data_IF_696539754637
#
_entry.id   IF_696539754637
#
_cell.length_a   1.000
_cell.length_b   1.000
_cell.length_c   1.000
_cell.angle_alpha   90.00
_cell.angle_beta   90.00
_cell.angle_gamma   90.00
#
_symmetry.space_group_name_H-M   'P 1'
#
loop_
_entity.id
_entity.type
_entity.pdbx_description
1 polymer ?
#
# COMPACT_ATOMS: atom_id res chain seq x y z
N UNK A 1 6.89 19.77 3.11
CA UNK A 1 7.66 18.77 2.15
C UNK A 1 8.59 19.69 1.44
N UNK A 2 9.81 20.38 1.32
CA UNK A 2 10.25 20.81 0.21
C UNK A 2 10.44 19.88 -1.29
N UNK A 3 11.03 20.96 -2.35
CA UNK A 3 10.56 20.68 -3.68
C UNK A 3 9.02 20.68 -4.33
N UNK A 4 8.70 19.97 -5.86
CA UNK A 4 8.10 20.52 -6.26
C UNK A 4 6.44 19.84 -5.28
N UNK A 5 5.65 20.79 -5.47
CA UNK A 5 4.07 20.22 -5.35
C UNK A 5 4.16 18.60 -6.05
N UNK A 6 3.22 17.78 -5.03
CA UNK A 6 3.34 16.37 -6.07
C UNK A 6 2.37 15.75 -5.34
N UNK A 7 1.44 14.78 -6.37
CA UNK A 7 0.05 13.78 -6.17
C UNK A 7 0.58 12.68 -6.30
N UNK A 8 -0.12 11.81 -6.11
CA UNK A 8 -0.29 10.34 -6.25
C UNK A 8 0.76 9.68 -5.90
N UNK A 9 1.83 10.25 -4.95
CA UNK A 9 2.86 9.59 -4.57
C UNK A 9 2.94 8.36 -3.36
N UNK A 10 3.76 7.27 -3.19
CA UNK A 10 3.81 6.28 -2.87
C UNK A 10 4.30 7.37 -0.84
N UNK A 11 3.89 6.61 0.17
CA UNK A 11 4.25 6.92 0.86
C UNK A 11 3.77 6.21 1.87
N UNK A 12 4.56 6.03 3.01
CA UNK A 12 4.41 5.15 4.38
C UNK A 12 5.21 5.30 5.48
N UNK A 13 4.55 5.04 6.61
CA UNK A 13 5.61 5.66 8.26
C UNK A 13 6.51 4.02 8.71
N UNK A 14 7.90 4.45 9.02
CA UNK A 14 8.72 3.63 8.70
C UNK A 14 9.41 4.08 10.17
N UNK A 15 10.30 2.81 10.63
CA UNK A 15 11.51 3.58 11.77
C UNK A 15 11.13 2.71 13.52
N UNK A 16 11.99 2.69 13.90
CA UNK A 16 11.93 2.12 15.37
C UNK A 16 10.98 2.34 16.02
N UNK A 17 10.63 1.71 17.34
CA UNK A 17 9.65 1.95 17.97
C UNK A 17 9.73 3.72 18.90
N UNK A 18 10.95 3.97 19.05
CA UNK A 18 11.27 5.21 19.11
C UNK A 18 10.88 6.54 18.51
N UNK A 19 10.84 6.55 16.95
CA UNK A 19 11.17 7.78 16.15
C UNK A 19 10.02 6.99 14.91
N UNK A 20 9.10 7.93 14.34
CA UNK A 20 8.29 7.78 13.30
C UNK A 20 8.63 8.64 12.31
N UNK A 21 9.55 7.25 11.45
CA UNK A 21 9.55 8.53 10.01
C UNK A 21 8.85 8.38 9.18
N UNK A 22 8.53 9.70 8.05
CA UNK A 22 7.26 9.14 7.09
C UNK A 22 8.30 9.25 5.81
N UNK A 23 8.43 8.04 4.79
CA UNK A 23 9.07 7.88 3.64
C UNK A 23 7.86 8.78 2.35
N UNK A 24 7.91 9.35 1.83
CA UNK A 24 7.66 9.86 0.73
C UNK A 24 8.61 9.15 -0.88
N UNK A 25 7.95 9.05 -2.21
CA UNK A 25 8.81 8.93 -3.16
C UNK A 25 7.75 8.84 -4.51
N UNK A 26 7.93 9.43 -5.44
CA UNK A 26 7.40 9.05 -6.32
C UNK A 26 6.09 9.98 -6.77
N UNK A 27 5.48 10.07 -7.15
CA UNK A 27 4.16 10.70 -7.60
C UNK A 27 4.56 11.88 -9.11
N UNK A 28 3.71 12.82 -9.22
CA UNK A 28 3.96 13.40 -10.32
C UNK A 28 3.71 15.39 -9.95
N UNK A 29 4.37 15.85 -10.61
CA UNK A 29 4.32 17.45 -10.49
C UNK A 29 3.48 18.28 -11.17
N UNK A 30 3.25 19.47 -11.13
CA UNK A 30 2.12 20.30 -11.43
C UNK A 30 1.99 20.05 -13.43
N UNK A 31 3.32 20.09 -13.64
CA UNK A 31 2.58 19.36 -15.13
C UNK A 31 2.43 18.16 -15.94
N UNK A 32 2.16 17.21 -14.43
CA UNK A 32 1.92 15.51 -14.64
C UNK A 32 3.62 14.71 -14.84
N UNK A 33 4.78 15.34 -14.57
CA UNK A 33 5.55 14.53 -15.00
C UNK A 33 6.15 13.80 -13.76
N UNK A 34 6.09 12.54 -14.35
CA UNK A 34 6.47 11.41 -12.79
C UNK A 34 8.02 11.58 -12.41
N UNK A 35 8.07 11.03 -10.85
CA UNK A 35 9.35 11.76 -10.17
C UNK A 35 9.82 10.90 -9.78
N UNK A 36 11.33 10.36 -9.89
CA UNK A 36 12.12 10.17 -9.11
C UNK A 36 12.59 10.21 -7.63
N UNK A 37 11.94 11.69 -7.02
CA UNK A 37 12.83 12.03 -6.15
C UNK A 37 11.94 11.30 -4.68
N UNK A 38 12.70 11.37 -3.61
CA UNK A 38 11.92 11.00 -2.54
C UNK A 38 12.47 11.93 -1.47
N UNK A 39 11.94 11.84 0.03
CA UNK A 39 12.07 12.68 1.18
C UNK A 39 11.59 11.46 1.91
N UNK A 40 12.18 12.00 3.07
CA UNK A 40 11.69 11.35 4.57
C UNK A 40 11.54 12.50 5.31
N UNK A 41 10.49 12.66 6.21
CA UNK A 41 9.94 13.48 7.84
C UNK A 41 10.11 12.90 8.75
N UNK A 42 11.40 13.45 9.25
CA UNK A 42 11.52 12.81 11.38
C UNK A 42 10.44 13.85 11.92
N UNK A 43 9.42 13.24 12.11
CA UNK A 43 8.09 13.45 12.99
C UNK A 43 9.02 14.23 14.63
N UNK A 44 9.90 13.82 15.24
CA UNK A 44 10.61 13.61 16.23
C UNK A 44 11.18 15.33 15.66
N UNK A 45 11.85 15.28 15.16
CA UNK A 45 13.04 16.50 14.77
C UNK A 45 11.92 17.87 14.08
N UNK A 46 11.12 17.39 13.57
CA UNK A 46 9.77 18.17 12.41
C UNK A 46 10.96 18.66 11.51
N UNK A 47 11.53 17.42 11.01
CA UNK A 47 12.60 17.89 9.38
C UNK A 47 12.23 17.05 8.54
N UNK A 48 11.96 17.79 7.30
CA UNK A 48 12.37 16.97 5.95
C UNK A 48 14.06 16.12 5.29
N UNK A 49 14.42 15.74 5.20
CA UNK A 49 15.37 14.93 4.66
C UNK A 49 14.83 14.68 2.64
N UNK A 50 16.17 15.09 2.15
CA UNK A 50 16.26 14.39 0.94
C UNK A 50 16.77 12.81 1.20
N UNK A 51 16.08 11.84 0.19
CA UNK A 51 16.65 10.48 0.20
C UNK A 51 17.14 11.26 -1.43
N UNK A 52 17.98 9.69 -1.47
CA UNK A 52 18.65 9.63 -2.86
C UNK A 52 17.35 9.43 -3.67
N UNK A 53 17.26 9.64 -5.33
CA UNK A 53 16.51 9.34 -6.46
C UNK A 53 16.32 8.01 -6.60
N UNK A 54 15.17 7.57 -6.82
CA UNK A 54 14.95 6.04 -7.13
C UNK A 54 15.55 6.06 -8.91
N UNK A 55 15.73 4.59 -9.44
CA UNK A 55 16.25 4.58 -10.68
C UNK A 55 15.48 5.09 -11.67
N UNK A 56 13.94 4.63 -11.55
CA UNK A 56 12.35 4.89 -12.41
C UNK A 56 11.36 6.18 -11.37
N UNK A 57 11.27 6.74 -12.14
CA UNK A 57 10.31 7.74 -12.15
C UNK A 57 8.76 6.99 -12.36
N UNK A 58 8.18 7.36 -11.09
CA UNK A 58 6.81 6.57 -10.64
C UNK A 58 5.72 7.75 -10.45
N UNK A 59 4.73 7.59 -11.06
CA UNK A 59 3.47 8.33 -10.97
C UNK A 59 2.19 6.78 -10.49
N UNK A 60 1.38 7.24 -9.14
CA UNK A 60 0.46 6.60 -9.13
C UNK A 60 1.02 5.40 -8.63
N UNK A 61 2.22 5.12 -7.86
CA UNK A 61 2.77 4.72 -7.16
C UNK A 61 2.73 4.10 -5.54
N UNK A 62 2.33 3.24 -4.88
CA UNK A 62 2.16 2.82 -3.55
C UNK A 62 3.72 2.05 -2.43
N UNK A 63 3.42 2.92 -1.78
CA UNK A 63 4.54 2.82 -0.59
C UNK A 63 4.29 1.85 0.40
N UNK A 64 4.76 1.33 1.08
CA UNK A 64 4.69 -0.09 2.16
C UNK A 64 6.13 0.27 2.81
N UNK A 65 6.15 0.20 4.41
CA UNK A 65 7.29 -0.43 5.05
C UNK A 65 7.38 -1.47 5.73
N UNK A 66 8.22 -2.70 5.35
CA UNK A 66 8.66 -4.05 5.87
C UNK A 66 10.27 -3.92 5.52
N UNK A 67 10.25 -5.03 6.83
CA UNK A 67 11.77 -5.72 7.10
C UNK A 67 12.66 -4.62 6.97
N UNK A 68 12.27 -3.19 7.59
CA UNK A 68 13.81 -1.65 7.84
C UNK A 68 13.84 -1.13 6.10
N UNK A 69 12.55 -1.32 5.34
CA UNK A 69 13.03 -0.77 3.74
C UNK A 69 11.44 -0.40 3.26
N UNK A 70 11.58 0.95 3.24
CA UNK A 70 10.27 1.44 2.53
C UNK A 70 10.14 1.36 0.81
N UNK A 71 9.39 0.67 0.16
CA UNK A 71 9.34 -0.34 -1.10
C UNK A 71 8.37 0.85 -1.68
N UNK A 72 8.32 0.92 -2.92
CA UNK A 72 7.49 1.64 -3.74
C UNK A 72 7.18 0.85 -4.90
N UNK A 73 5.86 0.24 -4.94
CA UNK A 73 5.59 -0.99 -6.00
C UNK A 73 4.78 0.12 -7.17
N UNK A 74 4.65 -0.72 -8.26
CA UNK A 74 4.11 -0.28 -9.03
C UNK A 74 4.04 1.24 -9.79
N UNK A 75 3.22 1.69 -10.39
CA UNK A 75 2.72 3.14 -11.06
C UNK A 75 3.78 2.90 -12.52
N UNK A 76 3.42 4.63 -13.07
CA UNK A 76 3.94 5.10 -14.27
C UNK A 76 4.54 5.76 -14.41
N UNK A 77 5.75 5.72 -15.61
CA UNK A 77 6.64 6.80 -16.09
C UNK A 77 5.59 8.00 -16.69
N UNK A 78 6.56 8.68 -17.13
CA UNK A 78 6.17 10.21 -17.98
C UNK A 78 5.36 9.48 -19.07
N UNK A 79 6.55 8.81 -19.97
CA UNK A 79 6.20 8.35 -21.25
C UNK A 79 5.07 7.40 -21.54
N UNK A 80 4.69 6.91 -20.35
CA UNK A 80 3.71 5.86 -20.61
C UNK A 80 2.89 6.12 -19.26
N UNK A 81 2.14 6.96 -19.56
CA UNK A 81 0.69 7.82 -18.63
C UNK A 81 -0.38 6.41 -18.50
N UNK A 82 -0.80 5.56 -17.56
CA UNK A 82 -1.52 4.85 -17.16
C UNK A 82 -1.53 3.63 -17.27
N UNK A 83 0.29 2.87 -17.91
CA UNK A 83 0.53 1.66 -18.14
C UNK A 83 1.68 1.52 -16.80
N UNK A 84 0.73 0.96 -15.98
CA UNK A 84 1.20 0.72 -14.60
C UNK A 84 2.38 -0.36 -15.20
N UNK A 85 3.44 0.29 -14.70
CA UNK A 85 4.77 -0.94 -14.23
C UNK A 85 4.46 -2.43 -13.16
N UNK A 86 5.27 -3.74 -13.49
CA UNK A 86 4.80 -4.66 -12.65
C UNK A 86 6.17 -4.59 -11.39
N UNK A 87 6.88 -3.38 -12.01
CA UNK A 87 8.33 -3.29 -11.14
C UNK A 87 8.14 -2.84 -9.31
N UNK A 88 9.08 -2.61 -8.64
CA UNK A 88 9.40 -2.28 -7.50
C UNK A 88 10.62 -2.13 -7.20
N UNK A 89 10.82 -0.93 -6.13
CA UNK A 89 12.39 -0.42 -5.93
C UNK A 89 12.05 -0.35 -4.03
N UNK A 90 13.75 -0.56 -3.99
CA UNK A 90 13.39 -0.96 -1.96
C UNK A 90 14.24 -0.02 -1.81
N UNK A 91 13.95 1.31 -0.47
CA UNK A 91 14.80 2.18 0.29
C UNK A 91 15.16 1.36 1.45
N UNK A 92 16.76 0.63 1.62
CA UNK A 92 17.96 0.00 3.03
C UNK A 92 17.47 1.56 3.51
N UNK A 93 16.94 1.62 4.53
CA UNK A 93 16.94 2.79 6.09
C UNK A 93 18.60 2.45 6.30
N UNK A 94 18.98 1.32 6.37
CA UNK A 94 20.12 0.95 7.15
C UNK A 94 21.75 1.35 6.43
N UNK A 95 21.20 1.29 4.86
CA UNK A 95 22.57 1.83 4.03
C UNK A 95 22.35 2.86 3.76
N UNK A 96 20.87 3.15 3.53
CA UNK A 96 20.24 4.93 3.20
C UNK A 96 20.18 4.90 1.52
N UNK A 97 20.35 3.56 0.89
CA UNK A 97 20.44 3.58 -0.41
C UNK A 97 18.64 2.88 -1.24
N UNK A 98 18.72 3.13 -2.28
CA UNK A 98 17.92 2.17 -3.43
C UNK A 98 18.34 1.16 -3.65
N UNK A 99 17.75 0.17 -3.33
CA UNK A 99 18.17 -1.27 -4.10
C UNK A 99 18.46 -1.21 -5.86
N UNK A 100 17.81 -2.15 -6.03
CA UNK A 100 18.25 -2.35 -7.76
C UNK A 100 16.64 -2.80 -8.10
N UNK A 101 16.07 -2.41 -9.21
CA UNK A 101 14.68 -2.09 -9.57
C UNK A 101 14.16 -4.05 -9.82
N UNK A 102 13.16 -3.87 -9.09
CA UNK A 102 12.66 -5.29 -8.78
C UNK A 102 12.03 -5.63 -9.96
N UNK A 103 12.15 -5.98 -11.09
CA UNK A 103 11.00 -6.20 -12.67
C UNK A 103 10.22 -7.46 -11.70
N UNK A 104 8.94 -7.40 -12.69
CA UNK A 104 8.11 -8.73 -12.00
C UNK A 104 7.28 -8.61 -10.35
N UNK A 105 7.76 -7.56 -9.67
CA UNK A 105 7.21 -7.60 -8.65
C UNK A 105 6.08 -8.29 -8.42
N UNK A 106 5.09 -7.25 -9.16
CA UNK A 106 3.79 -7.52 -9.33
C UNK A 106 3.46 -8.91 -10.53
N UNK A 107 2.83 -9.26 -9.84
CA UNK A 107 2.16 -10.39 -11.49
C UNK A 107 1.00 -9.80 -12.74
N UNK A 108 0.46 -8.43 -12.21
CA UNK A 108 -0.60 -7.89 -13.01
C UNK A 108 -0.03 -6.23 -12.89
N UNK A 109 0.09 -5.75 -14.31
CA UNK A 109 -0.12 -4.31 -14.11
C UNK A 109 -1.38 -3.32 -13.65
N UNK A 110 -1.50 -3.53 -12.50
CA UNK A 110 -2.98 -2.93 -12.08
C UNK A 110 -2.31 -1.77 -10.98
N UNK A 111 -3.12 -0.83 -10.83
CA UNK A 111 -2.95 0.22 -9.86
C UNK A 111 -2.91 0.05 -8.50
N UNK A 112 -1.91 0.15 -7.76
CA UNK A 112 -1.24 -0.77 -6.64
C UNK A 112 -2.28 0.13 -5.33
N UNK A 113 -3.78 0.57 -5.58
CA UNK A 113 -4.26 1.13 -4.33
C UNK A 113 -4.68 0.43 -3.67
N UNK A 114 -4.46 -1.24 -3.51
CA UNK A 114 -4.63 -2.30 -2.13
C UNK A 114 -3.68 -2.86 -1.83
N UNK A 115 -2.33 -2.04 -2.25
CA UNK A 115 -1.12 -2.32 -1.66
C UNK A 115 -1.12 -1.70 -0.11
N UNK A 116 -0.61 -2.96 0.84
CA UNK A 116 -0.47 -2.85 1.99
C UNK A 116 0.13 -3.20 2.85
N UNK A 117 1.33 -3.03 3.74
CA UNK A 117 1.91 -3.81 5.02
C UNK A 117 1.03 -4.39 6.32
N UNK A 118 1.62 -5.54 6.97
CA UNK A 118 0.78 -5.90 8.24
C UNK A 118 0.79 -4.85 9.36
N UNK A 119 1.20 -3.97 9.14
CA UNK A 119 1.17 -2.67 10.05
C UNK A 119 2.43 -2.93 11.36
N UNK A 120 2.29 -2.18 12.20
CA UNK A 120 3.64 -1.43 13.77
C UNK A 120 3.85 -2.97 14.51
N UNK A 121 3.49 -3.92 13.78
CA UNK A 121 3.86 -5.00 14.48
C UNK A 121 3.72 -6.35 13.91
N UNK A 122 3.79 -6.48 12.96
CA UNK A 122 3.36 -7.51 11.83
C UNK A 122 4.65 -8.45 11.70
N UNK A 123 4.45 -9.44 10.79
CA UNK A 123 5.62 -10.36 10.54
C UNK A 123 6.33 -9.74 9.12
N UNK A 124 6.13 -8.70 8.95
CA UNK A 124 6.56 -7.34 7.30
C UNK A 124 6.00 -8.84 6.06
N UNK A 125 4.57 -8.92 6.25
CA UNK A 125 4.10 -9.01 5.14
C UNK A 125 3.41 -7.90 4.31
N UNK A 126 3.52 -8.54 3.48
CA UNK A 126 2.99 -7.14 2.49
C UNK A 126 0.98 -8.16 1.62
N UNK A 127 0.28 -7.04 1.92
CA UNK A 127 -1.47 -7.31 1.77
C UNK A 127 -1.87 -6.63 0.38
N UNK A 128 -2.34 -7.51 -0.84
CA UNK A 128 -2.58 -7.30 -2.08
C UNK A 128 -4.05 -7.76 -2.96
N UNK A 129 -4.56 -7.00 -2.96
CA UNK A 129 -6.10 -7.40 -3.96
C UNK A 129 -5.85 -7.81 -5.19
N UNK A 130 -5.25 -9.26 -6.09
CA UNK A 130 -5.18 -9.72 -7.29
C UNK A 130 -6.63 -10.04 -7.67
N UNK A 131 -6.81 -10.29 -9.06
CA UNK A 131 -7.78 -10.87 -9.77
C UNK A 131 -8.89 -11.27 -8.81
N UNK A 132 -9.59 -10.48 -8.22
CA UNK A 132 -10.64 -10.52 -7.41
C UNK A 132 -10.33 -11.59 -6.07
N UNK A 133 -9.16 -11.66 -5.66
CA UNK A 133 -8.62 -12.43 -4.17
C UNK A 133 -7.67 -11.10 -3.54
N UNK A 134 -7.92 -11.33 -1.97
CA UNK A 134 -6.96 -10.62 -1.44
C UNK A 134 -5.60 -11.73 -1.22
N UNK A 135 -4.30 -11.46 -1.51
CA UNK A 135 -3.23 -11.97 -1.26
C UNK A 135 -2.36 -11.73 -0.36
N UNK A 136 -1.19 -12.67 0.35
CA UNK A 136 -0.50 -12.16 0.80
C UNK A 136 1.34 -12.60 0.65
N UNK A 137 2.18 -12.02 0.34
CA UNK A 137 3.17 -12.00 0.27
C UNK A 137 4.66 -11.77 1.90
N UNK A 138 5.27 -13.43 1.72
CA UNK A 138 5.55 -13.65 2.84
C UNK A 138 6.93 -14.29 2.54
N UNK A 139 7.97 -13.65 2.50
CA UNK A 139 9.59 -13.94 2.20
C UNK A 139 9.70 -14.63 0.61
N UNK A 140 9.14 -13.63 -0.33
CA UNK A 140 9.33 -13.89 -1.40
C UNK A 140 8.07 -14.42 -2.25
N UNK A 141 7.19 -14.95 -1.41
CA UNK A 141 6.28 -15.58 -1.96
C UNK A 141 4.35 -15.14 -2.04
N UNK A 142 3.80 -15.17 -2.94
CA UNK A 142 2.74 -15.09 -2.91
C UNK A 142 1.71 -15.98 -1.95
N UNK A 143 1.05 -15.89 -1.68
CA UNK A 143 -0.45 -16.88 -1.01
C UNK A 143 -1.75 -15.99 -1.24
N UNK A 144 -2.83 -16.89 -1.38
CA UNK A 144 -4.13 -16.55 -1.60
C UNK A 144 -4.65 -16.25 -0.30
N UNK A 145 -5.74 -15.09 0.05
CA UNK A 145 -5.59 -15.40 1.68
C UNK A 145 -7.13 -15.40 1.72
N UNK A 146 -8.03 -14.73 0.76
CA UNK A 146 -9.49 -14.86 0.57
C UNK A 146 -10.04 -14.30 -0.73
N UNK A 147 -11.05 -15.19 -1.45
CA UNK A 147 -11.99 -14.13 -2.61
C UNK A 147 -12.94 -12.74 -1.95
N UNK A 148 -12.84 -11.69 -2.93
CA UNK A 148 -13.35 -10.32 -2.50
C UNK A 148 -14.49 -10.48 -2.95
N UNK A 149 -15.63 -10.43 -1.65
CA UNK A 149 -17.09 -10.30 -2.08
C UNK A 149 -17.03 -9.89 -3.36
N UNK A 150 -18.32 -10.16 -4.44
CA UNK A 150 -18.99 -9.60 -5.66
C UNK A 150 -19.47 -8.09 -5.64
N UNK A 151 -19.79 -7.57 -4.62
CA UNK A 151 -20.45 -6.51 -4.34
C UNK A 151 -19.31 -5.33 -3.88
N UNK A 152 -18.31 -5.97 -3.74
CA UNK A 152 -16.72 -5.24 -3.42
C UNK A 152 -15.52 -5.59 -4.64
N UNK A 153 -16.27 -5.54 -5.57
CA UNK A 153 -15.43 -6.37 -6.68
C UNK A 153 -14.49 -4.98 -7.62
N UNK A 154 -14.71 -4.09 -7.68
CA UNK A 154 -13.99 -2.76 -7.67
C UNK A 154 -13.83 -2.77 -6.16
N UNK A 155 -12.71 -3.05 -6.20
CA UNK A 155 -11.52 -2.97 -4.82
C UNK A 155 -10.51 -1.55 -4.82
N UNK A 156 -11.38 -0.14 -3.68
CA UNK A 156 -10.81 0.90 -3.98
C UNK A 156 -9.38 0.93 -2.95
N UNK A 157 -9.90 0.48 -1.74
CA UNK A 157 -9.00 0.94 -0.66
C UNK A 157 -8.73 -0.67 0.31
N UNK A 158 -7.72 -1.43 0.77
CA UNK A 158 -7.56 -2.08 1.38
C UNK A 158 -6.22 -1.57 2.88
N UNK A 159 -7.12 -2.26 3.78
CA UNK A 159 -6.03 -1.27 5.10
C UNK A 159 -5.71 -2.35 6.17
N UNK A 160 -5.16 -2.78 7.35
CA UNK A 160 -4.61 -3.24 8.44
C UNK A 160 -4.76 -2.84 9.19
N UNK A 161 -5.60 -3.62 10.20
CA UNK A 161 -6.18 -2.75 11.98
C UNK A 161 -6.03 -4.06 12.69
N UNK A 162 -4.85 -3.79 13.44
CA UNK A 162 -5.02 -5.45 14.38
C UNK A 162 -5.20 -7.05 14.16
N UNK A 163 -4.73 -7.12 13.48
CA UNK A 163 -4.54 -8.26 12.44
C UNK A 163 -5.88 -8.64 11.43
N UNK A 164 -6.28 -8.23 11.22
CA UNK A 164 -7.72 -7.74 10.38
C UNK A 164 -7.48 -6.76 9.08
N UNK A 165 -8.11 -7.31 8.21
CA UNK A 165 -7.88 -6.49 6.97
C UNK A 165 -9.13 -5.78 6.97
N UNK A 166 -9.06 -4.30 6.70
CA UNK A 166 -10.84 -3.89 6.16
C UNK A 166 -10.28 -3.68 4.66
N UNK A 167 -11.44 -3.88 4.18
CA UNK A 167 -11.51 -3.55 2.40
C UNK A 167 -12.48 -2.82 2.32
N UNK A 168 -12.80 -1.69 1.66
CA UNK A 168 -13.63 -0.78 0.64
C UNK A 168 -13.53 -1.14 -0.85
N UNK A 169 -14.92 -0.99 -1.23
CA UNK A 169 -14.90 -1.37 -2.26
C UNK A 169 -16.32 -0.76 -3.11
N UNK A 170 -16.45 -1.24 -4.42
CA UNK A 170 -18.09 -1.31 -4.58
C UNK A 170 -18.29 -2.34 -5.97
N UNK A 171 -19.72 -2.50 -5.84
CA UNK A 171 -20.08 -3.69 -7.22
C UNK A 171 -19.45 -3.00 -8.35
N UNK A 172 -19.07 -4.23 -9.82
CA UNK A 172 -19.19 -3.86 -10.50
C UNK A 172 -20.11 -2.97 -11.48
N UNK A 173 -21.57 -2.81 -10.84
CA UNK A 173 -22.33 -1.76 -11.89
C UNK A 173 -22.04 -0.77 -11.31
N UNK A 174 -21.54 -0.19 -10.53
CA UNK A 174 -20.94 1.06 -9.34
C UNK A 174 -21.64 1.33 -8.45
N UNK A 175 -22.53 0.27 -8.18
CA UNK A 175 -23.17 0.65 -6.72
C UNK A 175 -22.95 1.30 -5.78
N UNK A 176 -23.70 1.40 -4.46
CA UNK A 176 -22.86 1.85 -3.24
C UNK A 176 -22.00 1.38 -2.85
N UNK A 177 -21.32 1.99 -2.02
CA UNK A 177 -20.14 1.12 -1.56
C UNK A 177 -19.96 0.56 -0.08
N UNK A 178 -19.19 -0.22 -0.17
CA UNK A 178 -19.32 -1.29 0.69
C UNK A 178 -18.28 -1.60 1.73
N UNK A 179 -17.84 -1.96 2.95
CA UNK A 179 -17.01 -2.12 3.55
C UNK A 179 -16.95 -3.19 4.26
N UNK A 180 -16.07 -4.44 4.25
CA UNK A 180 -16.15 -5.66 4.90
C UNK A 180 -14.72 -6.23 5.24
N UNK A 181 -14.67 -6.45 6.82
CA UNK A 181 -13.71 -6.80 7.71
C UNK A 181 -13.38 -8.34 7.88
N UNK A 182 -12.35 -8.30 7.20
CA UNK A 182 -11.83 -10.12 7.60
C UNK A 182 -10.81 -10.08 8.49
N UNK A 183 -10.75 -11.06 9.40
CA UNK A 183 -9.97 -11.37 10.57
C UNK A 183 -8.93 -12.09 9.51
N UNK A 184 -8.03 -12.00 9.93
CA UNK A 184 -6.04 -12.46 9.56
C UNK A 184 -6.34 -13.48 10.51
N UNK A 185 -5.88 -14.80 10.38
CA UNK A 185 -5.82 -15.61 11.58
C UNK A 185 -4.06 -15.63 11.97
N UNK A 186 -3.57 -15.32 13.12
CA UNK A 186 -2.35 -15.30 13.45
C UNK A 186 -1.76 -16.89 13.25
N UNK A 187 -0.96 -17.05 12.74
CA UNK A 187 -0.08 -18.46 12.38
C UNK A 187 -0.13 -19.21 14.01
N UNK A 188 -0.85 -18.99 14.99
CA UNK A 188 -0.47 -19.79 16.39
C UNK A 188 -1.57 -20.40 16.50
N UNK A 189 -2.61 -20.73 15.72
CA UNK A 189 -4.07 -21.35 16.06
C UNK A 189 -3.84 -22.72 15.35
N UNK A 190 -3.25 -24.30 16.52
CA UNK A 190 -3.47 -25.20 16.56
C UNK A 190 -4.31 -25.88 14.89
N UNK A 191 -3.50 -26.31 13.95
CA UNK A 191 -3.95 -26.94 12.57
C UNK A 191 -5.03 -27.23 11.95
N UNK A 192 -6.09 -26.21 12.72
CA UNK A 192 -7.59 -26.11 11.82
C UNK A 192 -6.98 -24.74 11.42
N UNK A 193 -7.16 -24.71 9.61
CA UNK A 193 -7.71 -23.53 8.86
C UNK A 193 -9.01 -23.58 9.12
N UNK A 194 -9.94 -22.96 10.20
CA UNK A 194 -11.07 -22.16 9.83
C UNK A 194 -11.12 -21.12 8.61
N UNK A 195 -12.31 -21.81 7.63
CA UNK A 195 -12.56 -20.80 6.37
C UNK A 195 -12.65 -19.58 6.96
N UNK A 196 -11.74 -18.46 6.39
CA UNK A 196 -11.84 -17.04 6.65
C UNK A 196 -12.70 -16.43 6.34
N UNK A 197 -13.44 -15.76 6.95
CA UNK A 197 -14.79 -14.87 6.67
C UNK A 197 -14.97 -13.52 6.88
N UNK A 198 -15.43 -12.91 5.60
CA UNK A 198 -15.94 -11.67 5.44
C UNK A 198 -17.07 -11.33 6.20
N UNK A 199 -16.71 -10.21 7.10
CA UNK A 199 -17.78 -9.43 7.82
C UNK A 199 -18.44 -8.27 7.12
N UNK A 200 -19.24 -8.04 6.77
CA UNK A 200 -19.74 -7.10 6.07
C UNK A 200 -20.28 -5.81 6.99
N UNK A 201 -19.48 -4.41 7.33
CA UNK A 201 -19.69 -3.34 8.00
C UNK A 201 -20.76 -2.71 7.35
N UNK A 202 -21.74 -1.91 8.49
CA UNK A 202 -22.83 -1.09 8.30
C UNK A 202 -22.01 0.55 7.80
N UNK A 203 -22.02 0.91 7.04
CA UNK A 203 -21.22 2.04 6.50
C UNK A 203 -23.05 3.16 6.32
N UNK A 204 -22.99 4.25 7.12
CA UNK A 204 -23.68 4.75 7.51
C UNK A 204 -23.80 6.15 6.23
N UNK A 205 -24.72 6.59 5.55
CA UNK A 205 -25.07 7.05 3.94
C UNK A 205 -24.21 8.11 3.99
N UNK A 206 -24.33 8.84 4.93
CA UNK A 206 -23.37 10.49 4.74
C UNK A 206 -21.29 10.03 4.96
N UNK A 207 -21.26 8.40 5.03
CA UNK A 207 -20.06 7.99 5.04
C UNK A 207 -19.64 7.11 4.11
N UNK A 208 -20.85 7.46 2.95
CA UNK A 208 -20.88 5.75 1.67
C UNK A 208 -19.95 6.76 0.61
N UNK A 209 -19.31 7.77 0.47
CA UNK A 209 -18.40 8.54 -0.54
C UNK A 209 -16.94 8.22 -0.86
N UNK A 210 -16.59 8.81 -2.08
CA UNK A 210 -15.14 8.89 -2.49
C UNK A 210 -13.64 8.83 -1.05
N UNK A 211 -13.34 7.43 -1.81
CA UNK A 211 -12.20 7.16 -0.69
C UNK A 211 -11.00 7.35 -0.98
N UNK A 212 -10.45 8.26 -0.71
CA UNK A 212 -9.08 8.63 -1.72
C UNK A 212 -8.09 8.25 -0.80
N UNK A 213 -8.21 8.08 0.55
CA UNK A 213 -7.19 7.44 1.39
C UNK A 213 -7.63 6.36 2.67
N UNK A 214 -6.72 5.95 3.37
CA UNK A 214 -7.02 5.27 4.91
C UNK A 214 -6.22 5.01 5.23
N UNK A 215 -6.67 5.66 7.37
CA UNK A 215 -5.50 5.30 7.91
C UNK A 215 -6.01 4.59 8.93
N UNK A 216 -5.71 3.94 10.16
CA UNK A 216 -6.38 3.76 11.61
C UNK A 216 -5.38 4.46 12.26
N UNK A 217 -6.34 5.32 13.10
CA UNK A 217 -5.86 5.63 14.49
C UNK A 217 -6.52 5.15 15.42
N UNK A 218 -5.56 4.72 16.50
CA UNK A 218 -5.61 4.16 17.74
C UNK A 218 -5.57 5.33 18.63
N UNK A 219 -6.66 5.87 19.57
CA UNK A 219 -6.81 6.73 20.69
C UNK A 219 -6.50 6.11 22.20
#
# INVERSE_FOLDING_TARGET
MPGPRRSFFACSAGGGTASATVFVAGGHDEEKNALRSAMAYDAEADEWAPLPDMAVERDECRGAFLNGGFHVVGGYPTDRQGQFCKSAETFDVATWRWGAVEEDRLEDATCPMTCVDDGDGGEGRLYFVRSGHVVVEECGKWKEVAEVPEDAAVSTQLMTWQGKLLLVGSGSDGGGRVAYLLEVASDVDDGKKSKLTWHRMEVPEEYSGHVHAACCLEI
#
